data_IF_083381720594
#
_entry.id   IF_083381720594
#
_cell.length_a   1.000
_cell.length_b   1.000
_cell.length_c   1.000
_cell.angle_alpha   90.00
_cell.angle_beta   90.00
_cell.angle_gamma   90.00
#
_symmetry.space_group_name_H-M   'P 1'
#
loop_
_entity.id
_entity.type
_entity.pdbx_description
1 polymer ?
#
# COMPACT_ATOMS: atom_id res chain seq x y z
N UNK A 1 -15.93 37.95 -15.04
CA UNK A 1 -15.11 36.74 -14.93
C UNK A 1 -15.76 35.36 -15.15
N UNK A 2 -15.55 34.59 -16.07
CA UNK A 2 -15.87 33.14 -16.20
C UNK A 2 -15.20 32.77 -14.98
N UNK A 3 -15.60 31.59 -13.95
CA UNK A 3 -14.69 30.52 -13.87
C UNK A 3 -14.31 29.14 -14.23
N UNK A 4 -13.18 28.73 -14.66
CA UNK A 4 -13.19 27.66 -15.04
C UNK A 4 -12.59 26.54 -13.88
N UNK A 5 -13.44 25.76 -13.59
CA UNK A 5 -13.00 24.47 -12.67
C UNK A 5 -12.31 23.53 -13.70
N UNK A 6 -11.43 22.46 -13.49
CA UNK A 6 -11.37 21.28 -13.92
C UNK A 6 -10.56 20.56 -12.97
N UNK A 7 -11.09 19.42 -12.91
CA UNK A 7 -10.80 18.33 -12.57
C UNK A 7 -9.78 17.28 -13.09
N UNK A 8 -8.91 16.81 -12.46
CA UNK A 8 -7.91 15.79 -13.23
C UNK A 8 -7.61 14.88 -12.00
N UNK A 9 -7.15 13.64 -12.57
CA UNK A 9 -6.80 12.60 -11.93
C UNK A 9 -5.59 12.71 -11.89
N UNK A 10 -5.21 12.50 -10.51
CA UNK A 10 -3.42 12.53 -9.45
C UNK A 10 -2.67 11.35 -10.55
N UNK A 11 -3.04 11.02 -11.13
CA UNK A 11 -2.26 9.21 -11.78
C UNK A 11 -2.88 8.88 -13.48
N UNK A 12 -1.74 8.75 -14.50
CA UNK A 12 -1.27 8.54 -15.41
C UNK A 12 -2.38 7.89 -16.65
N UNK A 13 -3.81 7.52 -16.31
CA UNK A 13 -4.26 6.48 -16.41
C UNK A 13 -5.39 7.84 -16.69
N UNK A 14 -5.78 8.55 -16.95
CA UNK A 14 -6.98 9.79 -17.13
C UNK A 14 -7.66 9.86 -18.18
N UNK A 15 -8.86 9.58 -18.92
CA UNK A 15 -9.33 10.39 -19.51
C UNK A 15 -9.30 11.90 -18.96
N UNK A 16 -8.65 12.86 -20.04
CA UNK A 16 -8.52 14.14 -20.23
C UNK A 16 -9.25 15.09 -18.84
N UNK A 17 -8.90 16.24 -18.42
CA UNK A 17 -9.84 16.82 -17.52
C UNK A 17 -10.99 17.05 -17.72
N UNK A 18 -11.97 17.40 -16.60
CA UNK A 18 -13.54 17.11 -16.93
C UNK A 18 -13.57 18.68 -16.61
N UNK A 19 -13.58 19.70 -17.57
CA UNK A 19 -13.64 21.11 -17.29
C UNK A 19 -15.43 21.11 -17.45
N UNK A 20 -15.82 22.44 -16.14
CA UNK A 20 -17.05 22.86 -15.56
C UNK A 20 -16.74 24.21 -15.66
N UNK A 21 -17.26 25.06 -16.67
CA UNK A 21 -17.95 26.37 -16.58
C UNK A 21 -18.71 26.74 -15.64
N UNK A 22 -18.53 27.89 -15.03
CA UNK A 22 -19.30 28.23 -13.31
C UNK A 22 -19.27 29.92 -13.61
N UNK A 23 -20.64 30.27 -12.97
CA UNK A 23 -20.97 31.62 -13.28
C UNK A 23 -20.42 32.55 -12.21
N UNK A 24 -20.36 33.68 -12.39
CA UNK A 24 -19.35 34.69 -11.55
C UNK A 24 -20.73 34.67 -9.93
N UNK A 25 -20.08 34.89 -8.86
CA UNK A 25 -20.62 35.38 -7.92
C UNK A 25 -22.01 34.63 -6.77
N UNK A 26 -21.88 33.39 -8.18
CA UNK A 26 -23.38 32.20 -6.96
C UNK A 26 -22.37 31.04 -7.31
N UNK A 27 -22.63 30.50 -5.56
CA UNK A 27 -22.25 29.10 -4.95
C UNK A 27 -23.35 28.20 -6.34
N UNK A 28 -22.18 27.49 -6.90
CA UNK A 28 -22.54 26.14 -7.34
C UNK A 28 -22.15 25.04 -7.03
N UNK A 29 -22.72 24.04 -6.63
CA UNK A 29 -22.74 22.70 -6.49
C UNK A 29 -22.59 21.84 -7.95
N UNK A 30 -21.54 20.82 -7.83
CA UNK A 30 -21.08 19.92 -8.68
C UNK A 30 -21.20 18.70 -8.44
N UNK A 31 -21.92 17.44 -8.55
CA UNK A 31 -21.52 16.50 -8.44
C UNK A 31 -20.90 15.24 -9.54
N UNK A 32 -19.90 15.10 -9.11
CA UNK A 32 -19.41 14.31 -10.53
C UNK A 32 -18.92 12.58 -9.91
N UNK A 33 -19.36 11.82 -10.31
CA UNK A 33 -19.02 10.42 -10.13
C UNK A 33 -17.63 10.10 -10.96
N UNK A 34 -17.04 9.84 -10.00
CA UNK A 34 -15.46 9.50 -10.39
C UNK A 34 -15.23 8.14 -9.94
N UNK A 35 -13.82 7.52 -10.16
CA UNK A 35 -13.80 6.00 -9.85
C UNK A 35 -13.40 6.25 -8.14
N UNK A 36 -14.07 5.39 -7.92
CA UNK A 36 -13.44 5.37 -6.62
C UNK A 36 -11.74 4.75 -6.13
N UNK A 37 -11.25 5.05 -4.86
CA UNK A 37 -9.51 5.13 -4.63
C UNK A 37 -9.03 6.08 -5.88
N UNK A 38 -9.49 7.10 -6.22
CA UNK A 38 -8.38 7.84 -7.13
C UNK A 38 -8.25 9.62 -6.36
N UNK A 39 -7.31 10.17 -6.27
CA UNK A 39 -6.90 11.31 -5.61
C UNK A 39 -6.72 12.31 -6.92
N UNK A 40 -7.67 13.51 -6.98
CA UNK A 40 -8.32 14.50 -7.95
C UNK A 40 -7.45 15.52 -7.41
N UNK A 41 -6.81 15.96 -8.62
CA UNK A 41 -6.60 17.56 -8.07
C UNK A 41 -8.15 18.40 -8.87
N UNK A 42 -8.49 19.34 -8.02
CA UNK A 42 -9.39 20.64 -8.64
C UNK A 42 -8.80 22.10 -8.84
N UNK A 43 -8.87 22.27 -9.95
CA UNK A 43 -8.16 23.54 -10.09
C UNK A 43 -9.17 24.43 -10.87
N UNK A 44 -9.34 25.69 -10.21
CA UNK A 44 -10.22 26.72 -10.63
C UNK A 44 -9.19 27.95 -11.09
N UNK A 45 -9.79 28.31 -12.45
CA UNK A 45 -9.14 29.60 -12.89
C UNK A 45 -10.07 30.55 -13.56
N UNK A 46 -9.84 31.22 -12.90
CA UNK A 46 -10.61 33.04 -13.06
C UNK A 46 -10.36 33.34 -14.83
N UNK A 47 -11.15 33.60 -15.75
CA UNK A 47 -11.03 34.15 -17.26
C UNK A 47 -11.86 35.24 -17.12
N UNK A 48 -10.86 36.55 -17.51
CA UNK A 48 -11.61 37.50 -17.85
C UNK A 48 -12.58 37.67 -19.04
N UNK A 49 -13.09 38.99 -19.27
CA UNK A 49 -13.81 39.25 -20.63
C UNK A 49 -12.98 39.11 -21.97
N UNK A 50 -11.86 39.53 -21.20
CA UNK A 50 -11.06 39.51 -22.55
C UNK A 50 -9.72 37.97 -22.97
N UNK A 51 -10.37 37.05 -21.99
CA UNK A 51 -9.61 36.00 -22.14
C UNK A 51 -8.59 35.52 -21.47
N UNK A 52 -8.03 36.49 -20.74
CA UNK A 52 -7.21 36.68 -19.71
C UNK A 52 -7.28 35.47 -18.63
N UNK A 53 -6.13 34.31 -18.18
CA UNK A 53 -6.40 33.44 -17.41
C UNK A 53 -5.68 34.00 -16.39
N UNK A 54 -6.61 33.97 -15.30
CA UNK A 54 -5.43 34.13 -14.13
C UNK A 54 -4.94 32.84 -13.68
N UNK A 55 -3.59 32.97 -12.29
CA UNK A 55 -3.15 31.57 -12.19
C UNK A 55 -3.87 30.59 -11.76
N UNK A 56 -3.91 29.23 -11.62
CA UNK A 56 -4.53 28.39 -11.28
C UNK A 56 -4.45 28.51 -9.38
N UNK A 57 -5.67 28.19 -9.02
CA UNK A 57 -5.72 27.89 -7.36
C UNK A 57 -6.39 25.86 -7.19
N UNK A 58 -5.19 25.47 -7.30
CA UNK A 58 -5.49 23.35 -6.71
C UNK A 58 -5.77 23.43 -5.36
N UNK A 59 -6.46 22.07 -5.40
CA UNK A 59 -7.05 21.44 -4.43
C UNK A 59 -7.05 19.88 -4.63
N UNK A 60 -5.81 19.49 -3.81
CA UNK A 60 -6.54 18.22 -3.95
C UNK A 60 -6.93 17.51 -3.11
N UNK A 61 -8.19 16.33 -3.65
CA UNK A 61 -9.47 16.16 -3.28
C UNK A 61 -10.33 14.75 -3.62
N UNK A 62 -10.14 13.97 -2.09
CA UNK A 62 -10.30 12.58 -2.47
C UNK A 62 -11.73 12.97 -2.54
N UNK A 63 -12.20 11.85 -3.55
CA UNK A 63 -13.77 11.53 -3.67
C UNK A 63 -14.30 11.01 -1.83
N UNK A 64 -15.23 11.80 -1.36
CA UNK A 64 -15.67 11.68 0.08
C UNK A 64 -17.14 10.79 -0.35
N UNK A 65 -17.60 10.09 0.44
CA UNK A 65 -18.63 9.12 -0.02
C UNK A 65 -19.64 9.84 0.88
N UNK A 66 -20.12 11.02 0.00
CA UNK A 66 -21.47 11.31 0.44
C UNK A 66 -22.74 10.24 -0.16
N UNK A 67 -23.23 10.18 0.56
CA UNK A 67 -24.85 9.06 0.11
C UNK A 67 -25.29 9.67 -1.00
N UNK A 68 -24.25 9.00 -2.30
CA UNK A 68 -25.53 8.66 -3.33
C UNK A 68 -26.24 8.01 -3.20
N UNK A 69 -27.22 7.55 -3.16
CA UNK A 69 -28.38 6.62 -3.35
C UNK A 69 -27.56 4.96 -4.11
N UNK A 70 -26.64 4.62 -3.62
CA UNK A 70 -26.14 3.51 -3.36
C UNK A 70 -26.98 2.78 -2.23
N UNK A 71 -26.82 1.69 -2.27
CA UNK A 71 -27.52 0.52 -1.03
C UNK A 71 -27.16 0.83 -0.20
N UNK A 72 -26.83 0.88 1.31
CA UNK A 72 -26.09 2.00 2.36
C UNK A 72 -25.56 0.17 2.73
N UNK A 73 -24.23 0.25 2.90
CA UNK A 73 -23.07 -0.39 3.18
C UNK A 73 -23.43 -1.27 4.18
N UNK A 74 -24.40 -1.97 4.56
CA UNK A 74 -24.49 -2.82 5.85
C UNK A 74 -23.03 -3.12 6.36
N UNK A 75 -22.26 -2.41 6.58
CA UNK A 75 -20.87 -3.47 7.29
C UNK A 75 -21.36 -2.77 8.94
N UNK A 76 -20.34 -3.68 9.90
CA UNK A 76 -20.87 -3.41 10.87
C UNK A 76 -20.09 -2.11 11.09
N UNK A 77 -20.36 -0.78 12.57
CA UNK A 77 -19.73 0.62 12.43
C UNK A 77 -18.02 0.23 12.59
N UNK A 78 -17.79 -0.70 13.06
CA UNK A 78 -16.26 -0.53 13.07
C UNK A 78 -15.42 -0.86 11.53
N UNK A 79 -16.06 -2.10 10.94
CA UNK A 79 -15.55 -2.52 9.46
C UNK A 79 -15.62 -1.13 8.69
N UNK A 80 -16.63 -0.27 8.81
CA UNK A 80 -17.19 0.96 8.06
C UNK A 80 -16.47 2.05 8.28
N UNK A 81 -15.61 2.14 9.43
CA UNK A 81 -14.49 3.32 9.66
C UNK A 81 -13.43 2.87 9.52
N UNK A 82 -13.10 1.53 9.36
CA UNK A 82 -12.00 1.16 9.01
C UNK A 82 -11.63 1.19 7.62
N UNK A 83 -12.76 0.79 6.78
CA UNK A 83 -12.78 0.86 5.56
C UNK A 83 -12.78 2.45 4.79
N UNK A 84 -13.54 2.98 5.96
CA UNK A 84 -13.01 4.71 5.55
C UNK A 84 -11.71 5.42 5.51
N UNK A 85 -11.08 4.67 6.83
CA UNK A 85 -10.02 5.11 6.83
C UNK A 85 -9.12 4.62 5.83
N UNK A 86 -9.19 3.10 5.59
CA UNK A 86 -8.10 2.57 4.94
C UNK A 86 -8.49 3.24 3.04
N UNK A 87 -9.49 3.69 2.70
CA UNK A 87 -10.11 4.66 1.00
C UNK A 87 -8.53 5.78 1.26
N UNK A 88 -9.16 6.41 2.25
CA UNK A 88 -8.33 7.87 2.94
C UNK A 88 -6.88 7.44 2.57
N UNK A 89 -6.23 6.19 2.98
CA UNK A 89 -4.67 6.17 3.38
C UNK A 89 -4.65 5.59 1.85
N UNK A 90 -5.23 4.99 1.30
CA UNK A 90 -4.74 4.04 -0.19
C UNK A 90 -5.43 5.81 -0.53
N UNK A 91 -6.01 6.73 -0.65
CA UNK A 91 -6.05 7.55 -1.85
C UNK A 91 -4.67 8.91 -1.78
N UNK A 92 -4.43 8.86 -0.06
CA UNK A 92 -3.72 10.10 -0.40
C UNK A 92 -2.00 9.93 -0.47
N UNK A 93 -1.94 8.12 -0.29
CA UNK A 93 -0.58 7.50 -0.06
C UNK A 93 -0.24 6.48 -0.64
N UNK A 94 -1.38 5.76 -1.76
CA UNK A 94 -0.95 4.81 -2.37
C UNK A 94 -0.80 4.97 -4.33
N UNK A 95 0.11 4.53 -4.74
CA UNK A 95 0.22 4.51 -6.22
C UNK A 95 -0.05 6.03 -6.81
N UNK A 96 1.59 6.74 -6.56
CA UNK A 96 1.27 8.27 -6.71
C UNK A 96 2.56 8.27 -7.30
N UNK A 97 3.12 7.71 -7.75
CA UNK A 97 4.02 6.99 -8.30
C UNK A 97 4.28 6.30 -9.81
N UNK A 98 5.48 6.52 -10.37
CA UNK A 98 4.88 5.51 -11.60
C UNK A 98 4.74 3.74 -10.94
N UNK A 99 5.13 3.77 -9.90
CA UNK A 99 5.01 2.12 -9.13
C UNK A 99 4.18 2.18 -8.25
N UNK A 100 3.25 1.07 -8.05
CA UNK A 100 2.38 0.79 -7.30
C UNK A 100 2.45 0.68 -5.76
N UNK A 101 2.86 1.58 -5.35
CA UNK A 101 3.98 2.00 -3.66
C UNK A 101 3.44 2.80 -3.37
N UNK A 102 3.66 2.65 -1.65
CA UNK A 102 3.15 3.50 -0.45
C UNK A 102 4.00 4.86 -0.94
N UNK A 103 3.77 5.82 -0.40
CA UNK A 103 4.59 7.11 -0.17
C UNK A 103 4.94 7.24 1.21
N UNK A 104 6.11 8.07 1.16
CA UNK A 104 6.44 8.36 2.62
C UNK A 104 5.81 9.05 3.26
N UNK A 105 5.25 10.39 2.60
CA UNK A 105 4.61 11.75 3.01
C UNK A 105 3.12 11.86 2.54
N UNK A 106 2.40 12.68 3.17
CA UNK A 106 1.35 13.37 2.26
C UNK A 106 0.99 15.16 2.96
N UNK A 107 0.94 15.97 2.32
CA UNK A 107 1.52 16.49 0.67
C UNK A 107 2.80 15.60 0.90
N UNK A 108 3.04 15.43 -0.46
CA UNK A 108 4.46 15.00 -0.99
C UNK A 108 4.86 16.97 -1.51
N UNK A 109 6.43 17.05 -0.73
CA UNK A 109 7.11 17.82 -0.33
C UNK A 109 8.25 17.63 -1.65
N UNK A 110 8.91 17.37 -1.72
CA UNK A 110 9.46 16.60 -3.06
C UNK A 110 11.24 16.02 -2.31
N UNK A 111 10.64 15.75 -0.91
CA UNK A 111 11.45 15.38 0.35
C UNK A 111 11.11 13.96 -0.18
N UNK A 112 11.92 13.02 0.50
CA UNK A 112 11.88 11.53 0.64
C UNK A 112 12.80 11.14 -0.45
N UNK A 113 12.74 9.64 0.04
CA UNK A 113 13.65 8.26 -0.36
C UNK A 113 13.09 7.83 -1.91
N UNK A 114 13.98 7.83 -2.74
CA UNK A 114 13.14 6.99 -3.95
C UNK A 114 12.28 7.50 -4.53
N UNK A 115 11.90 8.35 -4.78
CA UNK A 115 11.01 9.03 -6.18
C UNK A 115 9.48 9.56 -5.01
N UNK A 116 10.31 9.74 -3.60
CA UNK A 116 8.61 9.95 -2.45
C UNK A 116 8.63 8.41 -2.06
N UNK A 117 8.71 7.34 -2.75
CA UNK A 117 8.20 6.24 -1.79
C UNK A 117 8.66 5.96 -0.28
N UNK A 118 8.36 5.15 0.11
CA UNK A 118 7.95 4.76 1.81
C UNK A 118 9.24 3.60 0.88
N UNK A 119 10.29 3.12 2.33
CA UNK A 119 11.17 2.32 2.34
C UNK A 119 10.34 1.58 3.18
N UNK A 120 10.76 -0.53 2.83
CA UNK A 120 10.30 -1.13 2.75
C UNK A 120 9.00 -1.60 3.91
N UNK A 121 9.97 -1.21 5.29
CA UNK A 121 8.40 -0.98 6.49
C UNK A 121 7.39 -0.28 6.32
N UNK A 122 7.29 1.14 5.71
CA UNK A 122 6.10 1.23 5.89
C UNK A 122 5.28 0.89 4.18
N UNK A 123 5.49 0.15 3.39
CA UNK A 123 5.33 -0.99 2.06
C UNK A 123 4.88 -1.43 3.28
N UNK A 124 4.95 -2.58 4.14
CA UNK A 124 4.69 -3.53 5.02
C UNK A 124 3.86 -3.01 5.39
N UNK A 125 3.54 -1.94 6.28
CA UNK A 125 2.60 -1.24 7.08
C UNK A 125 1.22 -1.37 6.27
N UNK A 126 1.53 -0.32 5.25
CA UNK A 126 0.60 -0.03 4.33
C UNK A 126 -0.37 -1.83 3.77
N UNK A 127 0.15 -2.64 3.21
CA UNK A 127 0.44 -4.05 3.01
C UNK A 127 -0.37 -4.52 3.83
N UNK A 128 -0.12 -4.84 5.33
CA UNK A 128 -0.48 -5.55 6.42
C UNK A 128 -2.33 -4.63 6.48
N UNK A 129 -2.27 -3.69 7.00
CA UNK A 129 -3.35 -2.89 6.64
C UNK A 129 -4.63 -3.21 5.44
N UNK A 130 -3.37 -3.40 4.59
CA UNK A 130 -4.78 -4.08 3.41
C UNK A 130 -5.05 -5.79 3.12
N UNK A 131 -4.28 -6.40 3.33
CA UNK A 131 -4.59 -7.56 3.85
C UNK A 131 -5.65 -7.81 4.62
N UNK A 132 -5.55 -7.14 5.85
CA UNK A 132 -6.31 -6.95 7.00
C UNK A 132 -8.06 -6.80 6.43
N UNK A 133 -8.17 -6.06 5.87
CA UNK A 133 -8.92 -5.09 5.20
C UNK A 133 -9.83 -6.43 3.68
N UNK A 134 -9.35 -7.03 3.45
CA UNK A 134 -9.64 -8.04 2.37
C UNK A 134 -9.70 -9.08 2.75
N UNK A 135 -9.20 -9.72 4.11
CA UNK A 135 -9.81 -10.21 5.08
C UNK A 135 -11.38 -10.18 5.78
N UNK A 136 -11.06 -8.83 6.30
CA UNK A 136 -12.54 -8.38 7.12
C UNK A 136 -13.51 -8.13 6.50
N UNK A 137 -13.42 -7.93 5.17
CA UNK A 137 -14.35 -7.63 3.70
C UNK A 137 -14.73 -8.71 3.17
N UNK A 138 -14.32 -10.27 3.25
CA UNK A 138 -15.04 -10.71 2.37
C UNK A 138 -16.79 -10.97 2.90
N UNK A 139 -16.90 -11.70 1.89
CA UNK A 139 -18.62 -11.62 2.03
C UNK A 139 -19.32 -10.38 2.01
N UNK A 140 -18.75 -9.20 2.21
CA UNK A 140 -19.46 -7.43 2.03
C UNK A 140 -19.44 -6.73 0.74
N UNK A 141 -20.18 -6.46 0.64
CA UNK A 141 -21.00 -5.81 -0.76
C UNK A 141 -19.57 -5.06 -1.24
N UNK A 142 -18.47 -4.58 -0.12
CA UNK A 142 -17.28 -3.94 -0.62
C UNK A 142 -15.76 -4.69 -0.71
N UNK A 143 -16.09 -6.41 -0.99
CA UNK A 143 -15.15 -7.25 -1.26
C UNK A 143 -14.60 -7.16 -2.75
N UNK A 144 -14.94 -7.00 -3.39
CA UNK A 144 -14.36 -6.97 -4.97
C UNK A 144 -13.45 -5.57 -5.29
N UNK A 145 -13.64 -4.50 -3.82
CA UNK A 145 -12.81 -3.48 -4.35
C UNK A 145 -11.16 -3.47 -3.78
N UNK A 146 -11.26 -4.12 -3.17
CA UNK A 146 -9.85 -4.74 -2.21
C UNK A 146 -9.35 -6.22 -3.41
N UNK A 147 -10.70 -6.93 -3.87
CA UNK A 147 -9.80 -7.68 -4.50
C UNK A 147 -9.50 -7.26 -6.05
N UNK A 148 -9.74 -6.27 -6.77
CA UNK A 148 -9.36 -5.31 -7.85
C UNK A 148 -7.83 -4.75 -7.19
N UNK A 149 -7.71 -4.63 -6.52
CA UNK A 149 -6.18 -3.94 -6.19
C UNK A 149 -5.25 -5.07 -5.49
N UNK A 150 -5.28 -6.31 -6.00
CA UNK A 150 -4.61 -7.67 -5.30
C UNK A 150 -2.89 -7.65 -6.18
N UNK A 151 -3.34 -6.64 -7.45
CA UNK A 151 -2.14 -7.57 -8.40
C UNK A 151 -1.68 -6.14 -8.42
N UNK A 152 -1.99 -4.49 -7.82
CA UNK A 152 -1.52 -3.78 -7.75
C UNK A 152 -0.64 -3.34 -6.59
N UNK A 153 -1.27 -4.05 -5.36
CA UNK A 153 -0.33 -4.13 -4.20
C UNK A 153 0.95 -5.20 -4.39
N UNK A 154 0.50 -6.09 -4.62
CA UNK A 154 1.48 -7.19 -4.95
C UNK A 154 2.57 -6.64 -5.92
N UNK A 155 2.42 -6.01 -6.93
CA UNK A 155 3.69 -5.46 -7.92
C UNK A 155 3.97 -4.78 -6.89
N UNK A 156 3.66 -3.72 -5.89
CA UNK A 156 4.31 -2.73 -5.56
C UNK A 156 5.40 -3.09 -4.58
N UNK A 157 4.54 -4.00 -3.84
CA UNK A 157 5.81 -4.84 -2.75
C UNK A 157 7.05 -5.31 -3.34
N UNK A 158 6.45 -6.26 -4.49
CA UNK A 158 7.75 -6.87 -5.56
C UNK A 158 8.82 -6.26 -6.05
N UNK A 159 8.68 -4.75 -6.16
CA UNK A 159 9.85 -3.70 -6.20
C UNK A 159 10.72 -3.78 -5.76
N UNK A 160 10.69 -3.78 -3.94
CA UNK A 160 11.73 -4.45 -2.81
C UNK A 160 12.20 -5.77 -2.67
N UNK A 161 11.83 -6.69 -3.38
CA UNK A 161 12.01 -8.10 -3.61
C UNK A 161 13.60 -8.25 -4.73
N UNK A 162 14.52 -8.35 -4.28
CA UNK A 162 16.01 -7.84 -4.60
C UNK A 162 16.67 -9.25 -4.41
N UNK A 163 17.10 -9.72 -5.68
CA UNK A 163 18.19 -10.74 -6.09
C UNK A 163 19.84 -10.06 -5.71
N UNK A 164 20.51 -10.48 -4.18
CA UNK A 164 21.69 -9.43 -4.19
C UNK A 164 22.47 -10.83 -3.31
N UNK A 165 23.87 -10.76 -3.55
CA UNK A 165 24.66 -12.14 -2.96
C UNK A 165 24.12 -13.44 -3.60
N UNK A 166 23.06 -13.86 -4.45
CA UNK A 166 22.41 -14.96 -4.35
C UNK A 166 21.20 -15.17 -3.21
N UNK A 167 20.80 -14.44 -2.85
CA UNK A 167 19.62 -14.12 -1.64
C UNK A 167 18.94 -13.71 -2.46
N UNK A 168 17.17 -14.19 -2.44
CA UNK A 168 16.43 -12.76 -2.68
C UNK A 168 15.89 -12.61 -1.41
N UNK A 169 15.52 -11.38 -0.59
CA UNK A 169 14.50 -10.99 -0.27
C UNK A 169 14.55 -9.18 0.07
N UNK A 170 13.41 -9.12 0.91
CA UNK A 170 12.92 -7.56 0.89
C UNK A 170 14.37 -6.53 1.16
N UNK A 171 15.19 -5.77 0.80
CA UNK A 171 15.45 -4.27 0.77
C UNK A 171 14.96 -3.22 1.07
N UNK A 172 15.61 -2.61 1.61
CA UNK A 172 14.96 -1.29 2.58
C UNK A 172 14.66 -0.34 1.21
N UNK A 173 15.24 -0.09 0.36
CA UNK A 173 15.09 0.05 -1.16
C UNK A 173 15.04 -0.66 -2.18
N UNK A 174 14.53 -0.42 -3.25
CA UNK A 174 14.37 -1.68 -4.45
C UNK A 174 15.61 -1.38 -5.39
N UNK A 175 16.81 -1.79 -4.76
CA UNK A 175 17.77 -1.63 -5.66
C UNK A 175 18.79 -2.64 -4.40
N UNK A 176 19.32 -3.78 -5.93
CA UNK A 176 20.45 -4.77 -4.72
C UNK A 176 21.93 -3.73 -4.10
N UNK A 177 22.46 -4.70 -3.27
CA UNK A 177 23.36 -3.49 -2.23
C UNK A 177 22.55 -2.85 -1.04
N UNK A 178 21.33 -2.52 -0.84
CA UNK A 178 20.87 -2.39 -0.01
C UNK A 178 20.43 -3.20 0.96
N UNK A 179 20.61 -2.30 2.23
CA UNK A 179 20.73 -3.53 3.65
C UNK A 179 19.28 -3.74 3.48
N UNK A 180 19.13 -5.01 4.36
CA UNK A 180 18.01 -5.81 4.68
C UNK A 180 17.79 -6.10 6.22
N UNK A 181 16.56 -6.02 6.31
CA UNK A 181 16.06 -6.55 7.77
C UNK A 181 15.23 -7.31 8.24
N UNK A 182 15.09 -8.41 8.71
CA UNK A 182 14.64 -9.27 9.11
C UNK A 182 13.45 -9.41 9.32
N UNK A 183 13.09 -7.81 10.52
CA UNK A 183 11.95 -8.32 10.44
C UNK A 183 10.90 -7.58 9.70
N UNK A 184 11.42 -6.16 8.80
CA UNK A 184 10.79 -5.76 7.87
C UNK A 184 10.45 -7.07 6.74
N UNK A 185 11.19 -8.37 6.59
CA UNK A 185 11.05 -9.35 5.89
C UNK A 185 9.42 -9.85 6.34
N UNK A 186 9.57 -10.50 7.34
CA UNK A 186 8.77 -11.38 8.23
C UNK A 186 7.36 -11.03 8.27
N UNK A 187 7.47 -9.62 8.83
CA UNK A 187 5.85 -9.05 8.69
C UNK A 187 5.37 -9.10 6.81
N UNK A 188 6.18 -8.86 6.13
CA UNK A 188 5.90 -9.15 4.54
C UNK A 188 5.68 -10.56 4.25
N UNK A 189 6.31 -11.35 5.11
CA UNK A 189 6.03 -12.83 5.02
C UNK A 189 4.85 -13.74 5.43
N UNK A 190 4.43 -13.04 6.70
CA UNK A 190 3.31 -13.24 7.16
C UNK A 190 2.11 -12.37 6.72
N UNK A 191 1.97 -11.60 5.96
CA UNK A 191 1.14 -10.88 4.93
C UNK A 191 0.74 -11.77 3.79
N UNK A 192 1.62 -12.52 3.36
CA UNK A 192 1.73 -13.19 2.23
C UNK A 192 1.03 -14.51 2.40
N UNK A 193 1.22 -15.38 3.24
CA UNK A 193 0.53 -16.04 4.26
C UNK A 193 -1.16 -15.61 4.39
N UNK A 194 -0.63 -14.71 4.76
CA UNK A 194 -3.02 -14.14 5.39
C UNK A 194 -3.23 -14.26 4.02
N UNK A 195 -2.50 -13.93 2.64
CA UNK A 195 -3.16 -13.37 1.88
C UNK A 195 -3.51 -14.91 0.58
N UNK A 196 -2.35 -15.38 0.67
CA UNK A 196 -2.79 -17.10 0.54
C UNK A 196 -3.81 -17.94 1.04
N UNK A 197 -3.74 -18.13 2.41
CA UNK A 197 -4.79 -18.10 3.17
C UNK A 197 -6.92 -17.55 2.70
N UNK A 198 -6.69 -16.55 2.02
CA UNK A 198 -7.74 -15.75 2.14
C UNK A 198 -7.71 -16.09 0.32
N UNK A 199 -7.01 -15.99 -0.72
CA UNK A 199 -7.23 -16.38 -2.25
C UNK A 199 -6.95 -17.52 -2.46
N UNK A 200 -6.13 -18.18 -2.04
CA UNK A 200 -5.39 -19.91 -2.43
C UNK A 200 -4.83 -19.51 -3.14
N UNK A 201 -4.02 -17.99 -3.83
CA UNK A 201 -3.11 -17.81 -4.95
C UNK A 201 -1.87 -18.38 -4.98
N UNK A 202 -0.98 -19.34 -5.38
CA UNK A 202 0.22 -19.67 -4.97
C UNK A 202 1.39 -18.65 -5.40
N UNK A 203 1.01 -17.44 -5.95
CA UNK A 203 1.97 -16.53 -5.90
C UNK A 203 2.29 -15.80 -4.25
N UNK A 204 1.42 -15.83 -3.18
CA UNK A 204 1.64 -15.67 -2.59
C UNK A 204 2.54 -16.64 -1.65
N UNK A 205 1.95 -17.88 -1.54
CA UNK A 205 2.88 -19.06 -0.65
C UNK A 205 3.81 -18.74 -1.23
N UNK A 206 4.63 -19.05 -2.84
CA UNK A 206 5.83 -18.66 -3.08
C UNK A 206 6.25 -17.64 -2.51
N UNK A 207 6.11 -16.68 -2.73
CA UNK A 207 6.43 -15.32 -1.93
C UNK A 207 6.82 -15.38 -0.42
N UNK A 208 5.79 -16.22 0.50
CA UNK A 208 5.90 -16.49 1.79
C UNK A 208 7.46 -17.35 1.92
N UNK A 209 7.02 -18.53 1.11
CA UNK A 209 8.75 -19.67 1.32
C UNK A 209 9.80 -18.80 0.93
N UNK A 210 9.98 -17.78 0.33
CA UNK A 210 10.91 -17.21 -0.35
C UNK A 210 11.13 -16.65 0.76
N UNK A 211 10.39 -15.28 1.34
CA UNK A 211 11.08 -15.13 2.97
C UNK A 211 11.08 -15.70 4.30
N UNK A 212 10.53 -17.03 4.38
CA UNK A 212 10.87 -17.78 5.09
C UNK A 212 12.34 -18.65 5.30
N UNK A 213 12.43 -18.97 4.18
CA UNK A 213 14.03 -19.30 3.54
C UNK A 213 15.22 -18.36 4.27
N UNK A 214 14.66 -16.85 3.42
CA UNK A 214 15.84 -16.09 4.03
C UNK A 214 15.67 -15.80 5.53
N UNK A 215 14.93 -16.22 6.13
CA UNK A 215 14.61 -16.00 7.76
C UNK A 215 15.29 -17.18 8.49
N UNK A 216 15.38 -18.51 8.04
CA UNK A 216 15.75 -19.54 8.71
C UNK A 216 17.09 -19.92 8.18
N UNK A 217 17.34 -19.95 6.67
CA UNK A 217 18.30 -20.36 6.11
C UNK A 217 19.80 -18.92 6.08
N UNK A 218 19.42 -17.94 6.77
CA UNK A 218 20.09 -16.53 6.84
C UNK A 218 20.28 -15.80 7.93
N UNK A 219 18.86 -16.04 8.57
CA UNK A 219 18.66 -14.94 9.64
C UNK A 219 18.69 -15.98 11.24
N UNK A 220 18.84 -17.25 10.67
CA UNK A 220 18.77 -17.87 12.07
C UNK A 220 20.54 -18.63 12.47
N UNK A 221 20.40 -18.35 13.73
CA UNK A 221 21.84 -19.23 14.25
C UNK A 221 21.11 -19.47 16.20
N UNK A 222 21.91 -20.66 16.55
CA UNK A 222 21.95 -21.16 17.33
C UNK A 222 22.38 -20.51 18.84
N UNK A 223 23.06 -19.05 18.61
CA UNK A 223 23.74 -18.13 19.41
C UNK A 223 22.43 -18.07 20.63
N UNK A 224 22.65 -17.84 22.04
CA UNK A 224 21.67 -17.58 22.79
C UNK A 224 20.50 -18.11 23.18
N UNK A 225 20.61 -19.57 22.63
CA UNK A 225 19.67 -20.12 22.96
C UNK A 225 18.58 -20.53 21.05
N UNK A 226 19.02 -19.84 20.65
CA UNK A 226 18.48 -19.71 19.28
C UNK A 226 17.88 -18.43 18.73
N UNK A 227 17.40 -18.34 17.70
CA UNK A 227 16.71 -16.97 17.21
C UNK A 227 16.84 -16.21 16.07
N UNK A 228 16.44 -15.51 15.44
CA UNK A 228 16.76 -14.62 13.98
C UNK A 228 17.39 -13.09 14.38
N UNK A 229 18.20 -12.52 13.41
CA UNK A 229 18.75 -11.54 13.69
C UNK A 229 18.33 -10.51 13.55
N UNK A 230 18.57 -9.16 13.50
CA UNK A 230 17.64 -7.92 13.56
C UNK A 230 17.78 -7.83 12.14
N UNK A 231 19.56 -7.88 11.47
CA UNK A 231 19.41 -7.28 9.95
C UNK A 231 20.24 -8.40 9.59
N UNK A 232 20.62 -8.39 8.06
CA UNK A 232 21.77 -9.11 7.70
C UNK A 232 22.91 -8.73 7.83
N UNK A 233 23.85 -9.84 8.49
CA UNK A 233 25.43 -9.52 8.63
C UNK A 233 25.98 -9.51 7.90
N UNK A 234 26.74 -7.90 8.61
CA UNK A 234 27.34 -7.66 8.09
C UNK A 234 29.03 -8.18 10.04
N UNK A 235 29.98 -8.16 9.70
CA UNK A 235 30.85 -8.41 10.59
C UNK A 235 30.78 -7.85 11.81
N UNK A 236 29.87 -6.92 12.29
CA UNK A 236 29.78 -6.74 13.17
C UNK A 236 28.32 -6.38 13.66
N UNK A 237 27.67 -7.00 13.51
CA UNK A 237 26.07 -7.30 14.22
C UNK A 237 26.12 -8.62 14.62
N UNK A 238 25.63 -9.23 15.67
CA UNK A 238 25.54 -10.36 16.06
C UNK A 238 23.73 -9.96 16.96
N UNK A 239 23.20 -9.68 17.34
CA UNK A 239 22.02 -8.93 17.60
C UNK A 239 20.84 -9.65 17.77
N UNK A 240 20.19 -10.51 18.09
CA UNK A 240 18.92 -11.07 18.06
C UNK A 240 17.83 -10.20 18.32
N UNK A 241 16.76 -10.35 17.90
CA UNK A 241 16.09 -8.89 18.58
C UNK A 241 14.14 -9.75 18.42
N UNK A 242 13.35 -9.35 19.52
CA UNK A 242 12.29 -10.08 19.55
C UNK A 242 11.13 -9.62 18.48
N UNK A 243 11.65 -8.44 17.84
CA UNK A 243 10.92 -8.21 16.42
C UNK A 243 11.06 -8.89 15.75
N UNK A 244 12.12 -9.85 15.37
CA UNK A 244 12.56 -10.66 14.09
C UNK A 244 12.00 -12.46 14.85
N UNK A 245 12.77 -12.53 15.91
CA UNK A 245 12.11 -13.47 16.37
C UNK A 245 10.56 -14.18 16.48
N UNK A 246 10.16 -13.52 17.24
CA UNK A 246 8.80 -13.77 17.96
C UNK A 246 7.94 -13.88 16.85
N UNK A 247 8.11 -13.16 15.15
CA UNK A 247 7.00 -12.90 14.61
C UNK A 247 7.75 -14.57 13.51
N UNK A 248 9.12 -14.17 13.34
CA UNK A 248 9.25 -15.90 12.90
C UNK A 248 8.05 -16.58 12.86
N UNK A 249 8.46 -16.94 14.23
CA UNK A 249 7.89 -18.32 15.18
C UNK A 249 6.12 -17.91 14.65
N UNK A 250 5.46 -16.99 14.69
CA UNK A 250 4.08 -17.04 14.53
C UNK A 250 4.23 -17.27 13.17
N UNK A 251 4.96 -16.98 11.78
CA UNK A 251 5.29 -17.05 10.53
C UNK A 251 5.01 -18.76 10.58
N UNK A 252 6.03 -19.65 11.16
CA UNK A 252 6.47 -20.60 11.30
C UNK A 252 4.84 -21.45 11.19
N UNK A 253 3.96 -21.38 12.15
CA UNK A 253 2.72 -21.42 12.57
C UNK A 253 1.82 -21.30 11.54
N UNK A 254 1.69 -19.86 10.79
CA UNK A 254 0.99 -19.62 9.68
C UNK A 254 0.86 -21.07 8.25
N UNK A 255 2.71 -20.92 8.34
CA UNK A 255 2.96 -21.76 7.29
C UNK A 255 2.24 -22.90 7.28
N UNK A 256 2.57 -23.31 8.48
CA UNK A 256 2.39 -25.05 8.78
C UNK A 256 0.53 -24.62 8.49
N UNK A 257 0.18 -24.03 9.11
CA UNK A 257 -2.06 -24.34 8.66
C UNK A 257 -2.12 -24.66 7.71
N UNK A 258 -1.68 -23.52 6.89
CA UNK A 258 -1.64 -22.83 5.30
C UNK A 258 -1.39 -24.23 4.69
N UNK A 259 -0.48 -25.17 4.49
CA UNK A 259 -0.12 -25.92 3.89
C UNK A 259 0.33 -27.84 4.63
N UNK A 260 0.61 -27.19 6.12
CA UNK A 260 0.67 -28.62 6.54
C UNK A 260 1.93 -29.33 6.34
N UNK A 261 3.28 -28.65 5.67
CA UNK A 261 4.74 -29.23 5.87
C UNK A 261 4.98 -29.29 7.20
N UNK A 262 5.66 -29.91 7.86
CA UNK A 262 5.75 -30.18 9.03
C UNK A 262 7.39 -29.05 9.07
N UNK A 263 8.20 -29.30 8.26
CA UNK A 263 9.40 -27.87 8.43
C UNK A 263 9.14 -26.75 8.97
N UNK A 264 8.27 -26.34 8.92
CA UNK A 264 7.40 -24.82 9.29
C UNK A 264 7.02 -25.30 10.96
N UNK A 265 7.08 -26.26 11.57
CA UNK A 265 7.31 -26.11 13.17
C UNK A 265 8.42 -26.43 13.53
N UNK A 266 9.32 -27.24 13.35
CA UNK A 266 10.85 -27.57 13.43
C UNK A 266 11.66 -26.72 13.79
#
# INVERSE_FOLDING_TARGET
RDVEASLSRATDFSPGPIIIQVERDVTQEYMLKVPYFATYEVSAVAISKAGKRSVPESRVVMPYHEKVDEPELKLPEMLDRAHSYMTSVIGYYFGKSSRSCWRSNYPYDGKGYWDGDALVWGQGGGLSAFVAMRDATKESEVENLYGAMDDMMFKGIQYFCQLDRGILAYSCYPAAGNERFYDDNVWIGLDMVDWYTETKEMRYLTQAKVVWRYLIDHGWDETCGGGVHWRELNEHTTSKHSCSTGPTAVMGCKMYLATQEQEYLD
#
